data_IF_379438838805
#
_entry.id   IF_379438838805
#
_cell.length_a   1.000
_cell.length_b   1.000
_cell.length_c   1.000
_cell.angle_alpha   90.00
_cell.angle_beta   90.00
_cell.angle_gamma   90.00
#
_symmetry.space_group_name_H-M   'P 1'
#
loop_
_entity.id
_entity.type
_entity.pdbx_description
1 polymer ?
#
# COMPACT_ATOMS: atom_id res chain seq x y z
N UNK A 1 22.75 -22.67 17.94
CA UNK A 1 21.35 -22.51 17.64
C UNK A 1 20.28 -22.27 19.08
N UNK A 2 20.45 -23.08 19.68
CA UNK A 2 19.91 -22.85 20.78
C UNK A 2 20.19 -21.46 21.81
N UNK A 3 21.33 -21.29 22.23
CA UNK A 3 21.57 -19.76 22.37
C UNK A 3 21.03 -18.36 21.36
N UNK A 4 21.04 -18.52 20.44
CA UNK A 4 20.12 -17.58 19.91
C UNK A 4 18.24 -17.79 20.26
N UNK A 5 17.98 -18.69 20.25
CA UNK A 5 16.46 -18.93 20.45
C UNK A 5 16.38 -18.50 21.79
N UNK A 6 17.27 -19.09 22.99
CA UNK A 6 17.10 -18.20 24.19
C UNK A 6 17.17 -17.08 24.55
N UNK A 7 18.20 -16.35 23.86
CA UNK A 7 18.61 -14.75 23.95
C UNK A 7 17.06 -14.00 22.84
N UNK A 8 16.22 -14.81 21.85
CA UNK A 8 15.14 -14.43 21.47
C UNK A 8 13.91 -14.38 22.43
N UNK A 9 13.65 -15.52 22.94
CA UNK A 9 13.10 -15.70 23.60
C UNK A 9 13.20 -14.34 24.97
N UNK A 10 14.28 -14.38 25.84
CA UNK A 10 14.57 -13.46 26.97
C UNK A 10 14.18 -12.10 26.11
N UNK A 11 14.46 -11.78 25.01
CA UNK A 11 14.42 -10.13 24.57
C UNK A 11 12.88 -10.04 23.99
N UNK A 12 12.10 -11.21 23.89
CA UNK A 12 10.55 -11.22 23.15
C UNK A 12 10.14 -11.02 24.85
N UNK A 13 10.49 -11.47 25.99
CA UNK A 13 9.34 -11.37 27.24
C UNK A 13 9.58 -10.10 27.85
N UNK A 14 10.97 -9.46 27.63
CA UNK A 14 11.45 -8.40 28.27
C UNK A 14 10.53 -7.31 27.18
N UNK A 15 9.96 -7.30 25.89
CA UNK A 15 9.52 -6.78 25.30
C UNK A 15 7.45 -6.79 25.15
N UNK A 16 7.72 -8.00 25.66
CA UNK A 16 6.09 -8.52 25.96
C UNK A 16 5.79 -7.30 27.39
N UNK A 17 6.34 -7.40 28.13
CA UNK A 17 6.55 -6.63 29.45
C UNK A 17 6.18 -5.25 29.27
N UNK A 18 7.22 -4.64 28.84
CA UNK A 18 7.34 -3.22 28.75
C UNK A 18 5.52 -2.87 27.60
N UNK A 19 5.37 -3.53 26.65
CA UNK A 19 4.63 -3.21 25.73
C UNK A 19 2.83 -3.44 26.66
N UNK A 20 2.50 -4.62 27.66
CA UNK A 20 1.90 -4.89 28.68
C UNK A 20 1.47 -3.25 29.19
N UNK A 21 2.96 -3.36 29.90
CA UNK A 21 2.89 -1.53 30.73
C UNK A 21 2.70 -0.78 29.60
N UNK A 22 2.84 -0.79 28.67
CA UNK A 22 2.68 0.60 27.85
C UNK A 22 1.29 0.49 27.26
N UNK A 23 0.71 -0.59 27.28
CA UNK A 23 -1.02 -1.02 26.69
C UNK A 23 -1.87 -0.58 27.94
N UNK A 24 -1.74 -1.00 29.01
CA UNK A 24 -1.79 -1.17 30.67
C UNK A 24 -2.43 0.85 30.76
N UNK A 25 -0.94 1.45 30.87
CA UNK A 25 -0.91 2.88 30.90
C UNK A 25 -2.31 3.38 29.66
N UNK A 26 -1.94 3.05 28.34
CA UNK A 26 -2.88 3.91 27.47
C UNK A 26 -4.19 3.70 27.69
N UNK A 27 -5.14 2.29 28.17
CA UNK A 27 -5.96 2.33 28.82
C UNK A 27 -6.14 2.95 30.00
N UNK A 28 -5.58 3.04 30.75
CA UNK A 28 -6.08 3.97 32.19
C UNK A 28 -6.00 4.94 31.77
N UNK A 29 -6.03 5.63 30.44
CA UNK A 29 -5.91 6.93 29.74
C UNK A 29 -7.20 7.09 29.23
N UNK A 30 -7.75 6.28 28.80
CA UNK A 30 -9.09 5.74 27.95
C UNK A 30 -10.11 7.27 28.47
N UNK A 31 -10.63 8.23 27.56
CA UNK A 31 -11.71 9.03 28.37
C UNK A 31 -11.24 10.64 28.66
N UNK A 32 -10.01 10.35 28.87
CA UNK A 32 -8.99 11.36 29.78
C UNK A 32 -9.08 12.79 28.62
N UNK A 33 -9.38 13.71 29.36
CA UNK A 33 -8.79 15.18 28.30
C UNK A 33 -7.45 15.05 27.95
N UNK A 34 -6.74 15.51 26.53
CA UNK A 34 -6.07 15.26 26.37
C UNK A 34 -5.11 16.85 26.73
N UNK A 35 -3.71 17.21 27.06
CA UNK A 35 -3.14 17.92 26.90
C UNK A 35 -2.60 18.11 25.73
N UNK A 36 -2.71 18.56 23.99
CA UNK A 36 -1.97 18.89 23.19
C UNK A 36 -0.80 18.88 23.09
N UNK A 37 0.60 18.80 22.69
CA UNK A 37 1.94 18.77 22.85
C UNK A 37 2.18 20.33 22.22
N UNK A 38 3.28 20.69 22.34
CA UNK A 38 3.63 22.14 21.39
C UNK A 38 4.80 21.40 20.32
N UNK A 39 4.38 22.25 19.86
CA UNK A 39 5.35 21.66 18.46
C UNK A 39 6.98 21.24 18.10
N UNK A 40 7.72 21.70 19.64
CA UNK A 40 9.29 21.62 20.26
C UNK A 40 8.64 20.24 20.46
N UNK A 41 8.04 20.39 21.79
CA UNK A 41 7.63 18.27 21.59
C UNK A 41 7.52 17.51 20.78
N UNK A 42 6.77 17.84 19.78
CA UNK A 42 6.51 16.88 18.75
C UNK A 42 7.68 17.07 17.99
N UNK A 43 8.56 18.03 17.21
CA UNK A 43 9.69 17.94 17.05
C UNK A 43 11.31 17.02 17.14
N UNK A 44 10.98 16.96 19.04
CA UNK A 44 12.17 16.44 20.00
C UNK A 44 11.54 14.79 19.44
N UNK A 45 10.16 14.62 19.40
CA UNK A 45 9.82 13.41 19.37
C UNK A 45 10.23 12.60 18.19
N UNK A 46 9.93 13.37 17.03
CA UNK A 46 10.43 12.80 15.69
C UNK A 46 12.45 12.69 15.84
N UNK A 47 12.70 13.66 16.47
CA UNK A 47 14.08 13.64 16.44
C UNK A 47 14.61 12.22 17.31
N UNK A 48 14.09 12.09 18.55
CA UNK A 48 14.25 10.74 18.97
C UNK A 48 13.65 9.19 18.40
N UNK A 49 13.14 9.70 17.56
CA UNK A 49 12.58 8.36 16.64
C UNK A 49 13.52 8.08 15.72
N UNK A 50 14.09 8.95 14.63
CA UNK A 50 15.09 9.31 14.12
C UNK A 50 16.26 8.77 14.53
N UNK A 51 16.81 9.34 15.59
CA UNK A 51 18.42 8.65 16.00
C UNK A 51 18.25 7.04 16.72
N UNK A 52 17.15 6.46 16.79
CA UNK A 52 16.50 4.91 17.40
C UNK A 52 17.10 3.94 15.99
N UNK A 53 17.60 4.26 14.59
CA UNK A 53 16.99 3.75 13.59
C UNK A 53 18.87 3.43 13.44
N UNK A 54 19.98 3.77 14.12
CA UNK A 54 20.52 3.63 14.37
C UNK A 54 21.42 1.96 14.88
N UNK A 55 20.36 1.64 15.80
CA UNK A 55 21.11 0.48 16.57
C UNK A 55 20.62 -0.58 15.70
N UNK A 56 21.23 -1.39 15.22
CA UNK A 56 21.15 -2.44 14.09
C UNK A 56 21.09 -3.81 14.74
N UNK A 57 20.88 -3.93 15.98
CA UNK A 57 20.75 -5.15 16.66
C UNK A 57 19.50 -5.60 17.20
N UNK A 58 18.55 -5.09 17.46
CA UNK A 58 17.50 -4.69 18.14
C UNK A 58 16.46 -5.70 17.38
N UNK A 59 15.64 -6.60 18.16
CA UNK A 59 14.22 -7.51 17.97
C UNK A 59 13.13 -6.65 17.36
N UNK A 60 12.31 -6.47 16.57
CA UNK A 60 11.58 -5.16 16.06
C UNK A 60 9.91 -5.87 16.78
N UNK A 61 9.32 -5.58 18.08
CA UNK A 61 8.02 -5.84 17.92
C UNK A 61 6.93 -5.08 17.33
N UNK A 62 6.06 -5.74 16.84
CA UNK A 62 5.31 -5.51 16.43
C UNK A 62 3.46 -5.98 17.44
N UNK A 63 2.68 -4.68 17.82
CA UNK A 63 1.36 -5.08 17.74
C UNK A 63 0.84 -5.11 15.95
N UNK A 64 0.69 -6.48 15.93
CA UNK A 64 -0.93 -6.67 15.50
C UNK A 64 -1.91 -7.01 16.61
N UNK A 65 -2.29 -6.24 16.97
CA UNK A 65 -3.85 -5.75 17.62
C UNK A 65 -4.27 -6.05 16.40
N UNK A 66 -5.30 -7.11 16.70
CA UNK A 66 -6.75 -6.74 15.82
C UNK A 66 -7.08 -5.33 15.47
N UNK A 67 -7.05 -5.12 14.69
CA UNK A 67 -7.48 -3.80 14.32
C UNK A 67 -8.96 -3.30 15.28
N UNK A 68 -8.59 -1.97 15.90
CA UNK A 68 -9.75 -2.03 16.76
C UNK A 68 -11.35 -1.82 16.36
N UNK A 69 -11.20 -1.47 15.04
CA UNK A 69 -12.31 -2.01 13.90
C UNK A 69 -12.01 -2.37 12.81
N UNK A 70 -12.50 -2.12 11.80
CA UNK A 70 -12.79 -2.13 10.43
C UNK A 70 -12.38 -0.67 9.93
N UNK A 71 -11.96 -0.79 8.86
CA UNK A 71 -11.27 0.92 7.91
C UNK A 71 -13.15 1.62 7.78
N UNK A 72 -12.96 3.08 8.04
CA UNK A 72 -13.90 3.71 7.58
C UNK A 72 -14.64 3.52 6.23
N UNK A 73 -16.00 3.31 5.89
CA UNK A 73 -16.68 3.10 4.64
C UNK A 73 -17.46 4.11 4.36
N UNK A 74 -17.34 5.20 5.10
CA UNK A 74 -17.72 6.75 4.99
C UNK A 74 -16.90 7.36 3.70
N UNK A 75 -17.61 8.41 3.13
CA UNK A 75 -16.90 9.01 1.70
C UNK A 75 -16.36 10.23 2.56
N UNK A 76 -15.80 11.45 2.06
CA UNK A 76 -15.06 12.15 2.97
C UNK A 76 -16.57 13.55 3.00
N UNK A 77 -17.31 13.22 2.16
CA UNK A 77 -18.64 14.16 2.33
C UNK A 77 -19.68 14.04 3.22
N UNK A 78 -19.42 12.66 3.22
CA UNK A 78 -20.39 11.90 4.56
C UNK A 78 -19.58 12.39 6.12
N UNK A 79 -18.13 12.45 5.91
CA UNK A 79 -18.00 13.25 7.51
C UNK A 79 -18.01 14.26 8.11
N UNK A 80 -18.22 14.22 9.35
CA UNK A 80 -18.37 15.44 9.97
C UNK A 80 -16.89 15.87 10.22
N UNK A 81 -16.68 16.90 9.95
CA UNK A 81 -15.48 17.76 10.28
C UNK A 81 -15.12 17.84 12.14
N UNK A 82 -13.94 17.94 12.45
CA UNK A 82 -13.16 17.65 13.99
C UNK A 82 -12.55 18.48 13.73
N UNK A 83 -11.47 18.98 15.00
CA UNK A 83 -10.57 19.43 15.68
C UNK A 83 -9.41 18.78 16.61
N UNK A 84 -8.37 18.97 16.43
CA UNK A 84 -7.41 18.32 17.28
C UNK A 84 -8.17 18.23 19.00
N UNK A 85 -8.82 19.45 19.44
CA UNK A 85 -8.92 19.74 21.15
C UNK A 85 -10.19 18.55 21.14
N UNK A 86 -11.09 18.29 20.01
CA UNK A 86 -12.16 17.79 20.26
C UNK A 86 -12.01 16.18 20.55
N UNK A 87 -10.60 15.26 20.35
CA UNK A 87 -10.42 14.31 20.58
C UNK A 87 -10.46 13.90 22.08
N UNK A 88 -10.80 12.13 22.12
CA UNK A 88 -10.42 11.94 24.14
C UNK A 88 -9.66 10.85 23.39
N UNK A 89 -8.68 10.66 24.66
CA UNK A 89 -7.40 9.66 24.32
C UNK A 89 -8.25 8.05 24.45
N UNK A 90 -8.05 7.12 23.25
CA UNK A 90 -8.67 5.77 22.69
C UNK A 90 -10.46 5.70 22.69
N UNK A 91 -11.15 6.87 22.36
CA UNK A 91 -12.74 7.09 21.91
C UNK A 91 -12.36 6.72 20.42
N UNK A 92 -13.40 5.87 19.73
CA UNK A 92 -13.55 5.87 18.47
C UNK A 92 -14.48 7.20 17.94
N UNK A 93 -14.06 7.88 17.24
CA UNK A 93 -14.60 8.79 15.96
C UNK A 93 -15.56 8.43 14.98
N UNK A 94 -16.14 7.47 14.68
CA UNK A 94 -16.46 6.57 13.44
C UNK A 94 -17.54 7.92 12.99
N UNK A 95 -17.80 8.18 11.65
CA UNK A 95 -18.62 9.52 11.26
C UNK A 95 -17.80 10.73 10.91
N UNK A 96 -16.79 10.50 12.00
CA UNK A 96 -15.17 12.35 11.87
C UNK A 96 -14.68 12.06 11.17
N UNK A 97 -14.24 12.87 10.55
CA UNK A 97 -13.05 13.18 9.53
C UNK A 97 -12.21 14.16 10.44
N UNK A 98 -10.93 14.26 10.54
CA UNK A 98 -9.96 15.43 11.10
C UNK A 98 -8.90 15.93 9.27
N UNK A 99 -8.87 17.05 9.82
CA UNK A 99 -7.89 17.70 8.58
C UNK A 99 -6.65 18.17 8.92
N UNK A 100 -5.07 17.77 8.43
CA UNK A 100 -4.48 18.66 8.95
C UNK A 100 -3.42 18.48 7.74
N UNK A 101 -2.24 19.66 8.18
CA UNK A 101 -1.15 20.13 7.60
C UNK A 101 -0.13 19.17 7.87
N UNK A 102 0.35 18.36 7.65
CA UNK A 102 1.97 17.72 7.53
C UNK A 102 3.22 19.22 7.75
N UNK A 103 3.94 19.01 8.95
CA UNK A 103 5.24 19.46 9.18
C UNK A 103 6.45 18.59 9.92
N UNK A 104 7.50 19.55 9.64
CA UNK A 104 8.93 18.86 10.11
C UNK A 104 9.52 17.13 9.35
N UNK A 105 10.06 16.68 9.46
CA UNK A 105 10.69 15.48 8.93
C UNK A 105 9.57 14.26 9.18
N UNK A 106 9.66 13.70 8.22
CA UNK A 106 8.92 12.35 8.18
C UNK A 106 9.61 11.02 8.29
N UNK A 107 9.60 10.97 9.64
CA UNK A 107 10.54 9.65 10.48
C UNK A 107 10.31 8.23 10.18
N UNK A 108 10.95 7.66 9.21
CA UNK A 108 10.65 6.07 9.38
C UNK A 108 11.18 5.46 10.21
N UNK A 109 9.91 4.53 10.74
CA UNK A 109 10.87 3.21 11.11
C UNK A 109 10.48 2.28 10.59
N UNK A 110 11.18 1.14 10.81
CA UNK A 110 10.90 -0.66 10.23
C UNK A 110 9.64 -0.95 10.54
N UNK A 111 8.57 -0.09 11.41
CA UNK A 111 6.80 -0.80 11.62
C UNK A 111 6.15 0.66 11.62
N UNK A 112 6.44 1.92 11.86
CA UNK A 112 5.87 2.40 11.73
C UNK A 112 6.47 4.09 11.06
N UNK A 113 5.93 4.87 10.38
CA UNK A 113 6.01 6.58 9.48
C UNK A 113 5.48 7.33 10.57
N UNK A 114 6.03 8.54 11.03
CA UNK A 114 5.72 9.66 12.14
C UNK A 114 5.72 10.88 11.28
N UNK A 115 5.26 11.56 11.12
CA UNK A 115 5.43 12.87 10.88
C UNK A 115 4.24 13.83 12.10
N UNK A 116 5.22 15.40 12.07
CA UNK A 116 4.29 16.30 12.68
C UNK A 116 2.89 16.59 11.96
N UNK A 117 1.78 16.69 12.41
CA UNK A 117 0.59 17.15 12.07
C UNK A 117 -0.03 18.68 12.90
N UNK A 118 -0.40 19.72 12.22
CA UNK A 118 -0.93 20.73 12.96
C UNK A 118 -2.32 20.78 11.77
N UNK A 119 -3.80 20.97 12.95
CA UNK A 119 -5.05 21.61 12.48
C UNK A 119 -4.65 23.06 11.88
N UNK A 120 -6.19 23.49 11.58
CA UNK A 120 -6.03 24.49 11.32
C UNK A 120 -6.22 25.95 12.32
N UNK A 121 -6.35 25.54 13.46
CA UNK A 121 -6.28 26.47 14.64
C UNK A 121 -4.51 26.51 15.23
N UNK A 122 -3.96 25.51 14.36
CA UNK A 122 -2.20 25.88 14.95
C UNK A 122 -1.90 24.66 16.45
N UNK A 123 -2.98 23.70 16.57
CA UNK A 123 -3.00 22.53 17.72
C UNK A 123 -1.93 21.34 16.58
N UNK A 124 -1.22 20.99 17.30
CA UNK A 124 0.11 20.14 17.07
C UNK A 124 -0.59 18.49 17.37
N UNK A 125 0.01 17.48 16.51
CA UNK A 125 0.25 16.33 17.41
C UNK A 125 0.59 15.57 16.42
N UNK A 126 1.74 14.08 17.14
CA UNK A 126 2.57 13.52 16.35
C UNK A 126 1.26 12.45 15.52
N UNK A 127 1.37 12.49 13.81
CA UNK A 127 1.22 11.09 13.55
C UNK A 127 1.57 9.95 13.01
N UNK A 128 1.15 8.99 13.09
CA UNK A 128 1.53 7.60 13.57
C UNK A 128 0.62 6.93 12.77
N UNK A 129 1.36 6.23 11.52
CA UNK A 129 0.83 5.80 10.61
C UNK A 129 1.44 4.28 10.52
N UNK A 130 0.47 3.40 11.21
CA UNK A 130 0.77 1.78 11.15
C UNK A 130 1.03 1.08 10.28
N UNK A 131 1.24 1.68 8.63
CA UNK A 131 1.30 1.11 7.32
C UNK A 131 3.22 1.36 6.53
N UNK A 132 3.44 -0.05 6.54
CA UNK A 132 5.09 0.53 6.09
C UNK A 132 5.08 -0.52 4.91
N UNK A 133 5.24 0.55 3.58
CA UNK A 133 6.25 0.61 3.17
C UNK A 133 5.79 1.68 1.99
N UNK A 134 5.32 2.69 1.99
CA UNK A 134 5.72 4.05 1.32
C UNK A 134 6.37 4.76 1.12
N UNK A 135 7.13 4.87 -0.14
CA UNK A 135 8.87 5.56 -0.61
C UNK A 135 8.21 7.14 0.22
N UNK A 136 8.88 8.06 0.32
CA UNK A 136 9.09 9.45 0.59
C UNK A 136 8.12 9.83 0.12
N UNK A 137 7.60 9.52 -1.11
CA UNK A 137 6.97 10.42 -2.00
C UNK A 137 5.64 10.28 -2.03
N UNK A 138 5.39 8.97 -1.19
CA UNK A 138 3.44 8.29 -1.54
C UNK A 138 3.22 8.39 0.05
N UNK A 139 3.63 8.72 0.73
CA UNK A 139 2.96 8.77 2.31
C UNK A 139 2.90 10.04 2.84
N UNK A 140 3.46 11.30 2.69
CA UNK A 140 2.88 13.07 3.24
C UNK A 140 4.14 13.92 2.94
N UNK A 141 4.01 14.39 1.94
CA UNK A 141 5.21 15.18 0.96
C UNK A 141 5.03 16.07 2.46
N UNK A 142 5.98 17.19 2.34
CA UNK A 142 5.86 18.54 3.60
C UNK A 142 5.05 19.55 3.19
N UNK A 143 4.44 19.63 4.06
CA UNK A 143 3.47 20.84 3.66
C UNK A 143 2.08 20.21 2.90
N UNK A 144 1.71 19.24 2.70
CA UNK A 144 0.73 18.07 2.34
C UNK A 144 -0.49 17.93 3.21
N UNK A 145 -1.50 18.25 2.93
CA UNK A 145 -3.06 18.47 3.53
C UNK A 145 -2.84 17.17 3.51
N UNK A 146 -4.33 16.56 4.69
CA UNK A 146 -4.30 15.15 5.21
C UNK A 146 -5.43 15.11 5.70
N UNK A 147 -6.65 14.42 5.04
CA UNK A 147 -7.53 14.30 5.78
C UNK A 147 -7.60 12.63 6.37
N UNK A 148 -8.18 12.32 8.12
CA UNK A 148 -8.00 10.86 8.41
C UNK A 148 -9.52 10.83 8.68
N UNK A 149 -9.99 9.47 8.23
CA UNK A 149 -11.50 8.81 8.53
C UNK A 149 -11.42 8.39 10.34
N UNK A 150 -12.62 8.77 11.11
CA UNK A 150 -12.21 7.84 12.22
C UNK A 150 -11.45 7.99 13.06
N UNK A 151 -10.43 9.22 12.97
CA UNK A 151 -9.64 9.50 13.79
C UNK A 151 -9.50 9.36 15.28
N UNK A 152 -8.25 8.64 15.75
CA UNK A 152 -7.99 7.87 17.24
C UNK A 152 -6.36 8.43 17.73
N UNK A 153 -6.93 9.04 18.93
CA UNK A 153 -5.88 9.60 19.84
C UNK A 153 -5.27 8.60 20.60
N UNK A 154 -3.78 8.23 20.61
CA UNK A 154 -3.39 7.24 21.29
C UNK A 154 -2.39 7.87 22.33
N UNK A 155 -2.09 7.43 23.47
CA UNK A 155 -0.49 8.36 24.38
C UNK A 155 0.20 7.21 24.63
N UNK A 156 1.59 7.71 24.74
CA UNK A 156 2.57 6.59 25.54
C UNK A 156 3.28 7.11 26.22
N UNK A 157 4.03 6.23 27.57
CA UNK A 157 4.46 7.64 28.66
C UNK A 157 5.42 8.47 28.33
N UNK A 158 5.84 9.08 29.36
CA UNK A 158 6.60 10.30 28.97
C UNK A 158 8.14 9.84 28.16
N UNK A 159 9.13 10.51 27.55
CA UNK A 159 10.04 9.99 27.13
C UNK A 159 11.06 10.44 28.37
N UNK A 160 10.72 11.28 29.03
CA UNK A 160 11.64 11.42 30.36
C UNK A 160 10.64 11.87 31.66
N UNK A 161 10.97 11.48 33.08
CA UNK A 161 9.55 11.89 33.99
C UNK A 161 9.65 13.24 33.86
N UNK A 162 8.78 13.68 34.28
CA UNK A 162 8.31 15.24 34.11
C UNK A 162 8.14 15.95 32.58
N UNK A 163 8.06 15.31 31.40
CA UNK A 163 8.10 15.31 30.28
C UNK A 163 6.51 15.65 29.92
N UNK A 164 5.55 16.20 29.41
CA UNK A 164 4.60 16.38 28.85
C UNK A 164 4.36 14.80 27.83
N UNK A 165 2.95 14.64 28.08
CA UNK A 165 2.80 13.19 27.40
C UNK A 165 2.65 13.45 25.78
N UNK A 166 3.24 12.91 25.16
CA UNK A 166 3.36 12.64 23.51
C UNK A 166 2.12 12.01 23.17
N UNK A 167 1.32 12.56 22.49
CA UNK A 167 -0.58 12.31 21.71
C UNK A 167 0.09 11.72 20.34
N UNK A 168 -0.38 10.40 19.86
CA UNK A 168 -0.31 10.18 18.48
C UNK A 168 -1.44 10.10 18.20
N UNK A 169 -1.97 10.32 16.49
CA UNK A 169 -2.88 10.20 16.43
C UNK A 169 -2.58 9.00 15.40
N UNK A 170 -2.94 8.28 15.47
CA UNK A 170 -2.54 6.47 14.79
C UNK A 170 -3.59 6.44 13.55
N UNK A 171 -2.95 5.91 12.63
CA UNK A 171 -3.94 5.51 11.33
C UNK A 171 -3.58 4.26 11.14
N UNK A 172 -4.79 3.49 10.96
CA UNK A 172 -4.40 2.02 11.77
C UNK A 172 -4.38 1.04 9.53
N UNK A 173 -5.84 1.62 9.35
CA UNK A 173 -5.90 1.13 8.23
C UNK A 173 -5.67 2.24 6.97
N UNK A 174 -4.72 1.76 5.81
CA UNK A 174 -4.49 2.78 4.80
C UNK A 174 -5.43 3.53 3.73
N UNK A 175 -6.24 3.09 4.17
CA UNK A 175 -7.83 3.54 3.52
C UNK A 175 -8.54 5.22 4.26
N UNK A 176 -7.99 4.90 5.47
CA UNK A 176 -8.39 5.84 6.42
C UNK A 176 -7.72 7.42 6.30
N UNK A 177 -6.57 7.18 5.32
CA UNK A 177 -6.04 8.38 5.45
C UNK A 177 -5.67 9.18 3.64
N UNK A 178 -5.97 9.71 3.56
CA UNK A 178 -6.52 11.05 1.90
C UNK A 178 -5.46 11.96 1.98
N UNK A 179 -4.38 12.43 0.99
CA UNK A 179 -3.89 13.50 0.66
C UNK A 179 -5.00 13.97 -0.07
N UNK A 180 -5.33 15.10 0.44
CA UNK A 180 -6.50 16.41 0.32
C UNK A 180 -5.59 17.24 -1.03
N UNK A 181 -6.32 17.55 -2.32
CA UNK A 181 -5.94 18.56 -3.07
C UNK A 181 -6.44 19.89 -2.47
N UNK A 182 -5.16 20.68 -3.02
CA UNK A 182 -5.41 22.20 -2.33
C UNK A 182 -6.48 23.18 -2.11
N UNK A 183 -7.50 22.47 -3.53
CA UNK A 183 -8.39 23.16 -3.82
C UNK A 183 -10.13 22.32 -3.28
N UNK A 184 -9.97 20.84 -2.33
CA UNK A 184 -10.40 20.49 -2.02
C UNK A 184 -11.60 21.04 -0.67
N UNK A 185 -12.78 20.88 -1.15
CA UNK A 185 -13.73 21.65 0.29
C UNK A 185 -13.18 21.58 1.89
N UNK A 186 -13.01 19.99 1.53
CA UNK A 186 -12.42 19.87 3.24
C UNK A 186 -11.26 20.30 3.82
N UNK A 187 -10.25 21.04 2.70
CA UNK A 187 -8.77 21.29 2.80
C UNK A 187 -9.09 23.15 3.70
N UNK A 188 -8.62 23.03 4.86
CA UNK A 188 -9.27 24.70 5.61
C UNK A 188 -8.52 25.80 4.95
N UNK A 189 -9.04 26.67 4.44
CA UNK A 189 -8.71 28.09 4.04
C UNK A 189 -7.34 28.34 4.49
N UNK A 190 -6.86 28.37 5.73
CA UNK A 190 -5.52 29.12 6.39
C UNK A 190 -4.70 27.70 5.77
N UNK A 191 -4.90 26.71 5.10
CA UNK A 191 -3.54 25.89 4.51
C UNK A 191 -3.65 26.02 3.10
N UNK A 192 -4.98 26.97 2.50
CA UNK A 192 -4.88 27.04 0.49
C UNK A 192 -3.93 28.33 0.94
N UNK A 193 -3.68 29.24 1.63
CA UNK A 193 -2.84 30.35 1.13
C UNK A 193 -1.62 29.96 1.54
N UNK A 194 -0.93 28.73 2.48
CA UNK A 194 0.26 28.92 2.87
C UNK A 194 0.62 27.76 1.51
N UNK A 195 -0.16 27.65 0.66
CA UNK A 195 0.56 26.41 -0.57
C UNK A 195 0.46 27.58 -1.75
N UNK A 196 0.25 28.78 -1.70
CA UNK A 196 0.51 29.60 -2.72
C UNK A 196 1.80 30.58 -2.49
N UNK A 197 3.19 29.56 -2.64
CA UNK A 197 4.37 30.74 -2.95
C UNK A 197 3.94 30.41 -4.82
N UNK A 198 3.79 31.45 -5.39
CA UNK A 198 4.08 31.00 -6.87
C UNK A 198 5.11 30.60 -7.74
N UNK A 199 5.70 29.63 -7.23
CA UNK A 199 6.78 28.53 -7.91
C UNK A 199 6.22 28.72 -8.85
N UNK A 200 6.72 29.54 -9.95
CA UNK A 200 6.31 29.78 -11.22
C UNK A 200 5.62 29.02 -11.97
N UNK A 201 3.99 29.15 -12.72
CA UNK A 201 3.18 28.10 -13.17
C UNK A 201 4.09 27.60 -14.12
N UNK A 202 4.11 26.41 -13.53
CA UNK A 202 4.79 25.15 -14.66
C UNK A 202 4.07 24.44 -15.83
N UNK A 203 4.43 24.95 -17.01
CA UNK A 203 3.82 24.55 -18.13
C UNK A 203 3.54 22.83 -17.71
N UNK A 204 2.28 22.19 -18.50
CA UNK A 204 2.43 20.32 -18.77
C UNK A 204 3.90 19.96 -19.48
N UNK A 205 4.42 20.98 -20.46
CA UNK A 205 5.36 20.63 -21.23
C UNK A 205 6.97 20.61 -20.22
N UNK A 206 6.89 21.24 -18.85
CA UNK A 206 7.83 21.63 -18.09
C UNK A 206 7.77 20.73 -17.19
N UNK A 207 6.84 19.87 -16.46
CA UNK A 207 6.53 19.06 -16.04
C UNK A 207 6.57 17.81 -16.49
N UNK A 208 6.35 17.39 -17.76
CA UNK A 208 6.99 16.11 -18.47
C UNK A 208 8.68 16.19 -18.50
N UNK A 209 8.96 17.53 -18.91
CA UNK A 209 10.62 17.82 -18.40
C UNK A 209 11.22 16.93 -17.39
N UNK A 210 10.65 17.17 -15.98
CA UNK A 210 11.18 16.90 -14.98
C UNK A 210 10.64 15.58 -14.52
N UNK A 211 9.74 15.27 -15.20
CA UNK A 211 8.82 13.50 -14.66
C UNK A 211 9.85 12.43 -15.72
N UNK A 212 10.20 13.32 -17.08
CA UNK A 212 11.65 12.17 -17.62
C UNK A 212 13.01 12.22 -17.50
N UNK A 213 13.49 13.72 -16.65
CA UNK A 213 14.82 13.62 -15.67
C UNK A 213 14.45 12.59 -14.58
N UNK A 214 13.47 12.89 -13.78
CA UNK A 214 13.33 11.52 -12.91
C UNK A 214 13.32 10.26 -13.41
N UNK A 215 12.45 9.62 -14.43
CA UNK A 215 12.09 8.84 -14.79
C UNK A 215 13.85 8.37 -15.52
N UNK A 216 14.30 8.83 -15.84
CA UNK A 216 15.96 8.41 -15.95
C UNK A 216 16.83 8.17 -15.24
N UNK A 217 16.65 9.48 -13.79
CA UNK A 217 17.57 8.62 -12.69
C UNK A 217 16.95 7.95 -11.68
N UNK A 218 15.82 6.86 -12.45
CA UNK A 218 15.15 5.70 -11.68
C UNK A 218 14.44 6.23 -10.65
N UNK A 219 14.15 7.49 -10.04
CA UNK A 219 13.12 7.64 -9.56
C UNK A 219 11.45 7.92 -9.36
N UNK A 220 11.13 6.69 -9.65
CA UNK A 220 9.77 6.39 -9.89
C UNK A 220 8.54 6.91 -9.88
N UNK A 221 9.24 7.18 -8.00
CA UNK A 221 7.59 7.81 -7.25
C UNK A 221 7.61 9.53 -8.11
N UNK A 222 8.73 10.33 -7.96
CA UNK A 222 8.95 11.50 -8.09
C UNK A 222 8.49 11.70 -9.89
N UNK A 223 9.16 10.56 -10.71
CA UNK A 223 8.71 10.88 -11.92
C UNK A 223 7.18 10.64 -11.86
N UNK A 224 6.36 10.20 -11.74
CA UNK A 224 4.48 9.36 -11.75
C UNK A 224 4.45 10.95 -10.95
N UNK A 225 4.85 11.71 -10.10
CA UNK A 225 4.56 12.56 -9.38
C UNK A 225 4.36 14.34 -10.16
N UNK A 226 5.31 14.29 -10.80
CA UNK A 226 5.38 14.97 -11.84
C UNK A 226 4.62 15.20 -13.20
N UNK A 227 4.41 13.64 -13.69
CA UNK A 227 3.35 13.65 -14.81
C UNK A 227 1.98 13.57 -14.14
N UNK A 228 1.61 13.34 -13.11
CA UNK A 228 0.66 13.95 -12.03
C UNK A 228 0.11 15.45 -12.06
N UNK A 229 1.38 16.33 -12.05
CA UNK A 229 0.71 17.63 -11.87
C UNK A 229 0.69 18.45 -13.49
N UNK A 230 1.76 17.53 -14.48
CA UNK A 230 1.52 17.80 -15.78
C UNK A 230 0.22 17.58 -16.27
N UNK A 231 -0.41 16.92 -15.68
CA UNK A 231 -1.78 16.50 -16.37
C UNK A 231 -3.25 17.34 -15.81
N UNK A 232 -2.57 17.66 -14.80
CA UNK A 232 -3.54 18.53 -13.89
C UNK A 232 -3.57 19.81 -14.56
N UNK A 233 -2.57 20.22 -15.08
CA UNK A 233 -2.21 21.59 -15.91
C UNK A 233 -2.92 21.66 -17.27
N UNK A 234 -2.66 20.18 -17.63
CA UNK A 234 -2.78 20.28 -19.41
C UNK A 234 -4.69 20.56 -19.52
N UNK A 235 -4.40 21.61 -20.66
CA UNK A 235 -5.60 22.11 -21.05
C UNK A 235 -6.28 21.02 -22.11
N UNK A 236 -7.85 21.42 -22.24
CA UNK A 236 -8.48 20.39 -23.18
C UNK A 236 -8.21 20.20 -24.56
N UNK A 237 -7.22 21.69 -24.65
CA UNK A 237 -6.65 21.46 -26.36
C UNK A 237 -5.34 20.58 -26.41
N UNK A 238 -4.51 20.34 -25.58
CA UNK A 238 -3.51 19.58 -25.32
C UNK A 238 -3.49 18.22 -25.66
N UNK A 239 -4.17 17.41 -26.31
CA UNK A 239 -4.43 16.27 -26.26
C UNK A 239 -3.20 15.50 -26.27
N UNK A 240 -2.30 16.20 -27.54
CA UNK A 240 -0.55 15.01 -27.50
C UNK A 240 -0.07 14.92 -26.31
N UNK A 241 0.08 16.30 -25.81
CA UNK A 241 0.73 16.32 -24.43
C UNK A 241 -0.01 15.59 -23.30
N UNK A 242 -0.85 15.38 -23.20
CA UNK A 242 -1.71 14.34 -22.31
C UNK A 242 -1.45 13.12 -22.61
N UNK A 243 -1.65 12.52 -23.57
CA UNK A 243 -1.24 10.85 -24.07
C UNK A 243 0.37 10.94 -23.92
N UNK A 244 1.04 11.77 -24.05
CA UNK A 244 2.47 12.04 -23.54
C UNK A 244 2.63 11.57 -22.04
N UNK A 245 2.01 12.25 -21.75
CA UNK A 245 1.90 12.47 -19.77
C UNK A 245 1.63 11.10 -19.37
N UNK A 246 0.43 10.45 -20.01
CA UNK A 246 -0.52 9.34 -19.94
C UNK A 246 0.68 7.94 -19.99
N UNK A 247 1.37 7.98 -21.06
CA UNK A 247 1.72 6.82 -21.71
C UNK A 247 3.27 6.96 -21.10
N UNK A 248 3.58 7.78 -19.86
CA UNK A 248 4.86 8.14 -18.97
C UNK A 248 4.98 7.40 -17.92
N UNK A 249 3.63 8.02 -17.51
CA UNK A 249 2.57 7.56 -16.22
C UNK A 249 2.65 6.51 -15.63
N UNK A 250 1.87 5.69 -17.19
CA UNK A 250 1.47 4.25 -16.87
C UNK A 250 2.60 3.44 -16.67
N UNK A 251 4.41 3.49 -17.35
CA UNK A 251 5.66 3.44 -17.25
C UNK A 251 5.86 3.46 -15.69
N UNK A 252 5.66 4.45 -15.04
CA UNK A 252 6.31 4.45 -13.89
C UNK A 252 5.40 4.13 -13.04
N UNK A 253 4.04 3.96 -13.17
CA UNK A 253 3.36 2.78 -12.25
C UNK A 253 3.36 1.34 -12.31
N UNK A 254 3.72 1.08 -13.77
CA UNK A 254 4.17 -0.54 -13.57
C UNK A 254 5.75 -0.78 -13.17
N UNK A 255 6.62 0.21 -12.83
CA UNK A 255 7.83 -0.10 -12.09
C UNK A 255 7.34 0.12 -10.83
N UNK A 256 6.73 1.07 -10.15
CA UNK A 256 6.11 0.91 -8.71
C UNK A 256 5.30 -0.20 -8.45
N UNK A 257 4.51 -0.99 -9.31
CA UNK A 257 3.85 -2.28 -8.92
C UNK A 257 2.23 -1.70 -9.16
N UNK A 258 2.02 -0.74 -9.29
CA UNK A 258 0.85 -0.04 -9.73
C UNK A 258 -0.26 -0.04 -10.84
N UNK A 259 -0.37 -1.58 -11.09
CA UNK A 259 -0.78 -1.98 -12.75
C UNK A 259 -1.94 -2.20 -13.07
N UNK A 260 -2.97 -1.78 -12.04
CA UNK A 260 -4.17 -0.95 -12.26
C UNK A 260 -4.23 0.40 -13.12
N UNK A 261 -3.74 1.40 -12.24
CA UNK A 261 -3.05 2.66 -12.62
C UNK A 261 -2.66 2.82 -13.78
N UNK A 262 -1.95 1.80 -13.93
CA UNK A 262 -1.00 1.64 -15.35
C UNK A 262 -1.51 0.95 -16.33
N UNK A 263 -2.66 -0.16 -16.14
CA UNK A 263 -3.52 -0.26 -17.18
C UNK A 263 -4.42 0.96 -17.88
N UNK A 264 -5.03 1.61 -16.67
CA UNK A 264 -5.80 2.40 -16.90
C UNK A 264 -5.02 4.22 -17.69
N UNK A 265 -4.08 4.38 -17.16
CA UNK A 265 -3.27 4.94 -18.51
C UNK A 265 -2.88 4.99 -19.59
N UNK A 266 -2.16 3.44 -19.55
CA UNK A 266 -1.78 3.30 -21.05
C UNK A 266 -2.86 3.17 -21.73
N UNK A 267 -4.60 2.59 -21.60
CA UNK A 267 -5.35 2.37 -22.56
C UNK A 267 -5.98 4.16 -22.69
N UNK A 268 -5.80 4.88 -21.79
CA UNK A 268 -6.00 6.48 -21.93
C UNK A 268 -5.22 7.55 -22.73
N UNK A 269 -3.98 6.49 -23.25
CA UNK A 269 -3.07 7.61 -23.86
C UNK A 269 -3.04 6.98 -25.83
N UNK A 270 -4.08 5.94 -25.82
CA UNK A 270 -4.31 5.71 -26.97
C UNK A 270 -4.92 6.61 -28.10
N UNK A 271 -4.19 7.03 -28.99
CA UNK A 271 -5.07 8.34 -29.77
C UNK A 271 -5.29 7.53 -31.31
N UNK A 272 -5.76 8.15 -32.08
CA UNK A 272 -6.28 7.86 -33.29
C UNK A 272 -5.44 8.03 -34.20
N UNK A 273 -4.65 6.88 -35.51
CA UNK A 273 -3.49 7.27 -35.76
C UNK A 273 -3.44 7.88 -36.86
N UNK A 274 -2.82 8.90 -36.65
CA UNK A 274 -2.75 10.65 -38.04
C UNK A 274 -1.56 10.00 -38.07
N UNK A 275 -0.78 9.46 -37.78
CA UNK A 275 0.91 9.38 -38.53
C UNK A 275 1.37 7.54 -38.16
N UNK A 276 2.51 7.66 -38.77
CA UNK A 276 3.50 6.68 -37.92
C UNK A 276 3.57 6.68 -36.73
N UNK A 277 4.24 7.52 -36.41
CA UNK A 277 4.96 8.00 -35.07
C UNK A 277 3.87 7.63 -34.40
N UNK A 278 2.37 8.17 -34.15
CA UNK A 278 1.23 8.14 -33.46
C UNK A 278 1.21 6.78 -33.37
N UNK A 279 1.17 5.89 -34.36
CA UNK A 279 0.90 4.31 -34.58
C UNK A 279 2.01 4.01 -33.57
N UNK A 280 3.20 4.21 -33.55
CA UNK A 280 4.51 4.02 -32.36
C UNK A 280 4.72 4.11 -31.51
N UNK A 281 3.40 5.52 -31.04
CA UNK A 281 3.23 5.82 -29.58
C UNK A 281 2.05 4.63 -29.12
N UNK A 282 1.20 4.22 -29.73
CA UNK A 282 -0.14 3.43 -29.21
C UNK A 282 0.72 2.21 -29.13
N UNK A 283 1.68 1.40 -29.69
CA UNK A 283 2.32 0.22 -29.98
C UNK A 283 2.67 0.57 -28.09
N UNK A 284 3.30 1.51 -27.51
CA UNK A 284 4.03 1.87 -26.13
C UNK A 284 2.99 1.63 -25.58
N UNK A 285 1.93 2.24 -25.49
CA UNK A 285 0.72 2.20 -25.16
C UNK A 285 0.06 1.01 -24.81
N UNK A 286 -0.23 0.12 -25.77
CA UNK A 286 -0.69 -1.59 -25.61
C UNK A 286 0.31 -2.42 -24.97
N UNK A 287 1.86 -2.22 -25.01
CA UNK A 287 2.36 -2.85 -24.76
C UNK A 287 2.82 -2.84 -23.25
N UNK A 288 2.68 -1.55 -22.98
CA UNK A 288 2.06 -1.12 -21.44
C UNK A 288 1.09 -2.05 -20.45
N UNK A 289 -0.23 -1.64 -21.59
CA UNK A 289 -1.09 -2.31 -21.13
C UNK A 289 -1.15 -4.13 -21.14
N UNK A 290 -0.30 -4.70 -22.10
CA UNK A 290 -0.40 -6.10 -22.08
C UNK A 290 0.97 -6.19 -20.37
N UNK A 291 1.45 -5.69 -20.30
CA UNK A 291 2.36 -5.71 -18.88
C UNK A 291 1.71 -5.97 -17.75
N UNK A 292 0.81 -4.89 -17.83
CA UNK A 292 0.07 -4.68 -16.93
C UNK A 292 -0.96 -5.58 -16.35
N UNK A 293 -1.92 -6.19 -17.39
CA UNK A 293 -2.55 -7.06 -17.10
C UNK A 293 -1.69 -8.80 -17.10
N UNK A 294 -0.83 -9.00 -17.51
CA UNK A 294 -0.02 -9.88 -17.66
C UNK A 294 0.44 -9.86 -15.71
N UNK A 295 0.56 -8.90 -15.27
CA UNK A 295 1.33 -8.35 -13.54
C UNK A 295 0.35 -8.93 -13.04
N UNK A 296 -1.23 -8.09 -13.22
CA UNK A 296 -2.52 -8.62 -12.46
C UNK A 296 -3.02 -10.01 -12.96
N UNK A 297 -2.32 -10.89 -13.48
CA UNK A 297 -2.43 -12.65 -13.88
C UNK A 297 -3.64 -12.46 -14.88
N UNK A 298 -3.78 -11.64 -15.60
CA UNK A 298 -5.10 -12.00 -16.74
C UNK A 298 -4.36 -12.46 -17.76
N UNK A 299 -3.99 -13.22 -18.00
CA UNK A 299 -3.08 -13.90 -19.16
C UNK A 299 -3.96 -13.79 -20.80
N UNK A 300 -5.11 -13.90 -20.75
CA UNK A 300 -5.74 -13.99 -21.47
C UNK A 300 -5.67 -12.62 -22.15
N UNK A 301 -5.61 -11.35 -21.78
CA UNK A 301 -6.09 -9.68 -22.18
C UNK A 301 -4.70 -9.74 -22.39
N UNK A 302 -3.29 -9.81 -21.74
CA UNK A 302 -2.12 -9.81 -21.59
C UNK A 302 -1.62 -10.17 -23.20
N UNK A 303 -2.16 -11.75 -23.65
CA UNK A 303 -1.57 -11.81 -24.77
C UNK A 303 -2.75 -11.18 -25.92
N UNK A 304 -3.96 -10.82 -25.50
CA UNK A 304 -4.26 -10.27 -26.27
C UNK A 304 -4.16 -8.85 -26.70
N UNK A 305 -3.21 -8.01 -25.94
CA UNK A 305 -2.54 -6.77 -26.35
C UNK A 305 -0.59 -7.10 -27.28
N UNK A 306 -0.58 -8.06 -26.51
CA UNK A 306 1.23 -8.46 -27.03
C UNK A 306 0.52 -8.86 -28.21
N UNK A 307 -0.43 -9.58 -28.86
CA UNK A 307 -0.56 -9.71 -30.20
C UNK A 307 -0.93 -8.91 -31.03
N UNK A 308 -1.23 -7.77 -30.66
CA UNK A 308 -1.82 -6.46 -31.17
C UNK A 308 -0.68 -5.44 -31.64
N UNK A 309 0.08 -5.43 -30.73
CA UNK A 309 1.68 -5.08 -30.77
C UNK A 309 2.40 -5.73 -31.64
N UNK A 310 2.89 -6.94 -31.74
CA UNK A 310 2.98 -7.82 -32.16
C UNK A 310 3.01 -8.24 -33.78
N UNK A 311 1.39 -7.46 -34.34
CA UNK A 311 0.71 -7.93 -35.95
C UNK A 311 1.38 -6.63 -36.36
N UNK A 312 1.18 -5.49 -35.25
CA UNK A 312 1.21 -3.86 -36.01
C UNK A 312 3.04 -3.43 -36.04
N UNK A 313 3.93 -4.42 -36.09
CA UNK A 313 5.20 -4.08 -36.13
C UNK A 313 6.18 -3.78 -34.63
N UNK A 314 5.11 -4.18 -34.12
CA UNK A 314 5.84 -4.31 -32.55
C UNK A 314 6.99 -5.56 -32.62
N UNK A 315 8.26 -5.05 -31.93
CA UNK A 315 9.99 -5.45 -31.96
C UNK A 315 9.88 -6.64 -30.98
N UNK A 316 10.86 -7.68 -30.54
CA UNK A 316 11.19 -8.61 -29.93
C UNK A 316 10.89 -8.66 -28.68
N UNK A 317 10.61 -7.57 -28.19
CA UNK A 317 10.08 -7.68 -26.67
C UNK A 317 8.52 -8.14 -26.77
N UNK A 318 7.63 -7.83 -27.88
CA UNK A 318 6.44 -8.07 -28.03
C UNK A 318 5.96 -9.62 -27.95
N UNK A 319 7.16 -9.92 -29.34
CA UNK A 319 6.74 -11.64 -28.88
C UNK A 319 7.40 -12.20 -27.91
N UNK A 320 8.17 -11.85 -27.22
CA UNK A 320 8.75 -12.27 -25.67
C UNK A 320 7.23 -12.56 -24.76
N UNK A 321 6.63 -11.17 -24.71
CA UNK A 321 5.69 -11.06 -24.09
C UNK A 321 4.51 -12.12 -24.35
N UNK A 322 4.21 -12.29 -25.74
CA UNK A 322 2.87 -13.15 -26.33
C UNK A 322 3.65 -14.52 -25.87
N UNK A 323 5.07 -14.78 -25.83
CA UNK A 323 5.22 -16.58 -25.13
C UNK A 323 5.16 -16.82 -23.80
N UNK A 324 5.52 -15.84 -23.31
CA UNK A 324 5.38 -15.85 -21.92
C UNK A 324 3.66 -16.05 -21.55
N UNK A 325 2.69 -14.88 -21.99
CA UNK A 325 1.22 -14.89 -21.73
C UNK A 325 1.11 -16.57 -22.45
N UNK A 326 1.31 -16.42 -23.45
CA UNK A 326 1.15 -17.77 -23.72
C UNK A 326 1.34 -19.61 -23.00
N UNK A 327 2.25 -19.44 -22.54
CA UNK A 327 2.91 -20.13 -21.15
C UNK A 327 1.71 -20.46 -20.43
N UNK A 328 1.76 -18.85 -19.58
CA UNK A 328 0.87 -19.09 -18.38
C UNK A 328 -0.84 -19.46 -18.66
N UNK A 329 -1.25 -19.35 -20.03
CA UNK A 329 -2.67 -19.75 -20.41
C UNK A 329 -2.73 -21.49 -20.35
N UNK A 330 -1.45 -21.49 -21.06
CA UNK A 330 -1.77 -23.38 -20.89
C UNK A 330 -0.74 -23.72 -19.48
N UNK A 331 -0.19 -23.34 -18.63
CA UNK A 331 -0.27 -23.46 -16.96
C UNK A 331 -1.77 -23.70 -16.73
N UNK A 332 -2.22 -22.80 -16.87
CA UNK A 332 -3.59 -22.00 -16.28
C UNK A 332 -4.80 -23.81 -17.06
N UNK A 333 -4.49 -24.26 -18.07
CA UNK A 333 -4.99 -25.37 -18.16
C UNK A 333 -4.35 -27.01 -17.97
N UNK A 334 -3.47 -26.75 -16.86
CA UNK A 334 -2.71 -27.54 -16.10
C UNK A 334 -1.79 -27.99 -16.82
N UNK A 335 -0.75 -27.31 -17.79
CA UNK A 335 -0.11 -27.90 -18.58
C UNK A 335 1.56 -27.34 -18.49
N UNK A 336 1.67 -27.69 -17.57
CA UNK A 336 3.13 -27.15 -16.90
C UNK A 336 4.34 -27.95 -17.39
N UNK A 337 5.41 -27.04 -17.57
CA UNK A 337 7.16 -27.41 -17.66
C UNK A 337 7.66 -27.42 -15.82
N UNK A 338 7.52 -28.37 -15.39
CA UNK A 338 7.76 -28.24 -14.05
C UNK A 338 9.32 -28.72 -14.02
N UNK A 339 9.73 -29.24 -15.10
CA UNK A 339 11.49 -29.27 -14.94
C UNK A 339 12.53 -28.34 -15.05
N UNK A 340 11.43 -27.44 -16.49
CA UNK A 340 11.75 -25.92 -16.85
C UNK A 340 11.60 -24.63 -15.60
N UNK A 341 10.94 -24.93 -14.69
CA UNK A 341 10.10 -23.81 -14.10
C UNK A 341 11.74 -24.02 -13.16
N UNK A 342 12.24 -25.24 -12.27
CA UNK A 342 12.89 -25.95 -11.35
C UNK A 342 14.52 -25.10 -12.06
N UNK A 343 14.30 -25.51 -13.00
CA UNK A 343 15.73 -25.23 -13.63
C UNK A 343 16.01 -23.55 -13.78
N UNK A 344 14.92 -23.12 -13.76
CA UNK A 344 15.09 -21.30 -13.73
C UNK A 344 15.01 -20.61 -12.46
N UNK A 345 14.80 -21.41 -11.51
CA UNK A 345 15.35 -21.13 -10.27
C UNK A 345 16.53 -20.92 -9.44
N UNK A 346 17.13 -19.97 -9.30
CA UNK A 346 18.54 -19.87 -8.44
C UNK A 346 18.28 -19.38 -6.95
N UNK A 347 19.08 -18.93 -6.04
CA UNK A 347 19.29 -18.36 -5.00
C UNK A 347 19.28 -16.99 -5.23
N UNK A 348 19.31 -15.74 -6.99
CA UNK A 348 19.69 -14.84 -6.96
C UNK A 348 18.10 -14.47 -7.79
N UNK A 349 17.50 -15.68 -8.40
CA UNK A 349 15.97 -15.28 -8.85
C UNK A 349 15.13 -16.51 -8.70
N UNK A 350 15.01 -16.46 -7.03
CA UNK A 350 14.01 -17.41 -6.65
C UNK A 350 12.61 -16.89 -7.03
N UNK A 351 11.98 -15.89 -8.05
CA UNK A 351 10.76 -15.71 -8.59
C UNK A 351 10.15 -16.68 -9.23
N UNK A 352 9.04 -17.52 -8.98
CA UNK A 352 8.26 -18.54 -9.79
C UNK A 352 7.27 -17.31 -10.58
N UNK A 353 7.80 -17.49 -12.53
CA UNK A 353 6.45 -17.28 -13.05
C UNK A 353 6.04 -18.09 -13.77
N UNK A 354 4.88 -18.15 -13.10
CA UNK A 354 3.65 -19.36 -13.16
C UNK A 354 1.83 -18.86 -13.04
N UNK A 355 1.49 -19.85 -13.99
CA UNK A 355 -0.38 -19.50 -13.58
C UNK A 355 -0.72 -20.43 -12.71
N UNK A 356 -1.98 -20.47 -11.85
CA UNK A 356 -2.47 -21.20 -11.27
C UNK A 356 -3.61 -22.22 -12.10
N UNK A 357 -3.76 -23.22 -11.61
CA UNK A 357 -4.59 -23.81 -12.12
C UNK A 357 -5.79 -24.75 -10.97
N UNK A 358 -7.00 -24.28 -11.06
CA UNK A 358 -8.10 -24.51 -9.86
C UNK A 358 -9.06 -24.97 -10.96
N UNK A 359 -9.04 -25.54 -12.00
CA UNK A 359 -10.45 -25.76 -12.89
C UNK A 359 -10.75 -27.28 -12.34
N UNK A 360 -10.27 -28.11 -11.63
CA UNK A 360 -10.64 -29.54 -11.32
C UNK A 360 -11.41 -29.58 -9.90
N UNK A 361 -11.32 -28.15 -9.12
CA UNK A 361 -11.99 -28.25 -7.79
C UNK A 361 -12.82 -26.57 -7.22
N UNK A 362 -14.03 -27.12 -6.79
CA UNK A 362 -14.80 -25.67 -6.86
C UNK A 362 -14.19 -25.68 -4.67
N UNK A 363 -14.85 -24.58 -4.47
CA UNK A 363 -14.54 -24.03 -2.76
C UNK A 363 -16.72 -23.97 -2.61
N UNK A 364 -16.38 -24.75 -1.44
CA UNK A 364 -17.85 -24.97 -1.18
C UNK A 364 -17.93 -25.49 -0.14
N UNK A 365 -19.10 -25.17 0.81
CA UNK A 365 -19.57 -24.86 2.51
C UNK A 365 -19.05 -27.11 2.76
N UNK A 366 -18.56 -26.96 4.08
CA UNK A 366 -17.97 -28.30 4.44
C UNK A 366 -18.82 -28.19 5.75
N UNK A 367 -19.28 -29.54 6.15
CA UNK A 367 -19.59 -30.05 7.07
C UNK A 367 -18.80 -30.10 8.60
N UNK A 368 -17.72 -29.65 8.74
CA UNK A 368 -16.89 -29.87 9.61
C UNK A 368 -16.32 -28.28 9.66
N UNK A 369 -15.69 -27.66 8.80
CA UNK A 369 -15.22 -26.32 9.35
C UNK A 369 -15.14 -25.35 8.33
N UNK A 370 -16.65 -24.65 8.32
CA UNK A 370 -16.65 -23.56 7.20
C UNK A 370 -16.77 -23.84 5.64
N UNK A 371 -15.73 -23.46 4.89
CA UNK A 371 -15.29 -23.96 3.49
C UNK A 371 -14.26 -25.06 3.28
N UNK A 372 -14.49 -25.90 2.18
CA UNK A 372 -13.14 -26.51 1.73
C UNK A 372 -13.24 -26.71 0.22
N UNK A 373 -12.58 -27.09 -0.24
CA UNK A 373 -12.11 -27.28 -1.51
C UNK A 373 -12.21 -28.63 -1.89
N UNK A 374 -12.79 -28.49 -2.88
CA UNK A 374 -13.61 -29.86 -3.38
C UNK A 374 -13.90 -30.68 -4.76
N UNK A 375 -13.21 -31.64 -5.29
CA UNK A 375 -13.45 -32.10 -6.27
C UNK A 375 -14.66 -32.16 -7.31
N UNK A 376 -14.71 -31.39 -8.41
CA UNK A 376 -15.56 -30.98 -9.44
C UNK A 376 -15.86 -32.12 -10.67
N UNK A 377 -15.02 -33.38 -10.68
CA UNK A 377 -14.50 -34.32 -11.28
C UNK A 377 -14.13 -35.23 -10.81
N UNK A 378 -14.04 -36.46 -11.43
CA UNK A 378 -13.31 -37.98 -10.49
C UNK A 378 -12.06 -37.49 -11.77
N UNK A 379 -11.09 -37.19 -10.22
CA UNK A 379 -8.74 -37.22 -11.25
C UNK A 379 -8.34 -38.84 -10.44
N UNK A 380 -7.97 -38.88 -11.90
CA UNK A 380 -7.05 -40.24 -12.21
C UNK A 380 -6.01 -40.48 -11.31
N UNK A 381 -5.42 -41.07 -10.38
CA UNK A 381 -3.87 -41.06 -10.15
C UNK A 381 -3.05 -40.79 -11.18
N UNK A 382 -2.08 -39.87 -10.29
CA UNK A 382 -1.30 -39.06 -11.26
C UNK A 382 -1.41 -37.83 -12.12
N UNK A 383 -2.56 -37.27 -11.87
CA UNK A 383 -3.28 -36.40 -12.50
C UNK A 383 -2.91 -35.20 -11.52
N UNK A 384 -2.99 -33.86 -12.28
CA UNK A 384 -3.06 -32.98 -11.20
C UNK A 384 -3.83 -32.30 -10.87
N UNK A 385 -4.15 -32.42 -9.69
CA UNK A 385 -5.19 -31.76 -8.66
C UNK A 385 -5.22 -30.02 -8.46
N UNK A 386 -4.08 -29.70 -8.59
CA UNK A 386 -4.12 -28.20 -7.88
C UNK A 386 -2.87 -27.81 -8.43
N UNK A 387 -2.73 -26.65 -8.73
CA UNK A 387 -1.55 -25.79 -8.72
C UNK A 387 -1.75 -23.97 -8.41
N UNK A 388 -1.31 -24.01 -7.05
CA UNK A 388 -1.67 -22.24 -6.87
C UNK A 388 -0.64 -21.39 -6.93
N UNK A 389 -0.44 -20.41 -7.38
CA UNK A 389 0.38 -19.12 -7.25
C UNK A 389 0.00 -18.79 -6.13
N UNK A 390 1.00 -18.13 -5.08
CA UNK A 390 0.57 -17.11 -3.90
C UNK A 390 0.15 -15.78 -4.20
N UNK A 391 -0.27 -15.10 -3.56
CA UNK A 391 -1.01 -13.43 -3.88
C UNK A 391 0.14 -12.74 -3.49
N UNK A 392 0.74 -13.21 -2.66
CA UNK A 392 2.29 -12.18 -2.24
C UNK A 392 3.26 -13.36 -1.49
N UNK A 393 4.12 -12.80 -2.16
CA UNK A 393 5.56 -14.09 -1.19
C UNK A 393 6.48 -12.99 -0.76
N UNK A 394 7.19 -12.78 0.26
CA UNK A 394 8.11 -12.32 1.01
C UNK A 394 9.19 -13.36 0.93
N UNK A 395 10.34 -12.80 0.11
CA UNK A 395 11.77 -13.61 -0.02
C UNK A 395 12.40 -13.35 1.47
N UNK A 396 12.95 -14.44 1.89
CA UNK A 396 13.89 -14.15 3.24
C UNK A 396 15.55 -13.59 3.19
N UNK A 397 15.85 -13.27 1.74
CA UNK A 397 16.90 -12.76 1.37
C UNK A 397 17.27 -11.52 0.97
N UNK A 398 16.30 -10.57 0.57
CA UNK A 398 15.88 -9.40 -0.32
C UNK A 398 16.18 -8.39 1.47
N UNK A 399 16.05 -8.92 2.71
CA UNK A 399 16.92 -7.88 3.64
C UNK A 399 16.87 -8.18 4.63
N UNK A 400 17.53 -9.14 5.40
CA UNK A 400 17.76 -9.46 6.64
C UNK A 400 16.09 -9.70 7.53
N UNK A 401 15.76 -10.96 7.46
CA UNK A 401 14.51 -11.33 7.99
C UNK A 401 14.61 -10.69 9.43
N UNK A 402 14.08 -9.98 9.41
CA UNK A 402 14.28 -9.09 11.47
C UNK A 402 12.77 -9.83 11.70
N UNK A 403 13.11 -10.28 13.26
CA UNK A 403 12.74 -11.38 13.45
C UNK A 403 11.02 -10.26 14.25
N UNK A 404 9.89 -10.69 13.92
CA UNK A 404 8.80 -9.54 13.88
C UNK A 404 8.52 -10.58 15.26
N UNK A 405 7.79 -9.61 16.27
CA UNK A 405 6.79 -9.85 17.27
C UNK A 405 5.88 -9.59 16.96
N UNK A 406 4.45 -10.50 16.93
CA UNK A 406 3.13 -9.92 17.01
C UNK A 406 2.28 -10.29 18.52
N UNK A 407 2.54 -9.35 18.89
CA UNK A 407 1.81 -9.26 20.21
C UNK A 407 0.09 -9.33 20.01
N UNK A 408 -0.93 -10.27 20.55
CA UNK A 408 -2.05 -10.70 20.50
C UNK A 408 -3.16 -9.64 21.89
N UNK A 409 -3.14 -8.41 22.02
CA UNK A 409 -3.76 -8.32 23.31
C UNK A 409 -4.71 -8.94 23.97
N UNK A 410 -5.98 -9.38 23.15
CA UNK A 410 -6.89 -9.95 23.31
C UNK A 410 -6.29 -11.34 24.44
N UNK A 411 -5.20 -12.07 23.78
CA UNK A 411 -4.68 -13.08 24.23
C UNK A 411 -3.59 -12.64 25.41
N UNK A 412 -3.11 -11.35 25.93
CA UNK A 412 -2.21 -11.09 26.33
C UNK A 412 -0.53 -11.70 25.75
N UNK A 413 -0.64 -12.40 24.50
CA UNK A 413 0.32 -13.25 24.15
C UNK A 413 0.80 -12.78 22.86
N UNK A 414 2.59 -12.82 23.16
CA UNK A 414 3.40 -12.69 21.70
C UNK A 414 3.81 -13.88 21.10
N UNK A 415 3.75 -13.67 19.57
CA UNK A 415 4.26 -15.06 18.88
C UNK A 415 5.51 -13.95 18.02
N UNK A 416 6.41 -14.90 18.17
CA UNK A 416 7.68 -14.45 17.24
C UNK A 416 6.94 -15.07 15.51
N UNK A 417 6.71 -14.50 14.46
CA UNK A 417 6.76 -14.47 13.09
C UNK A 417 7.33 -13.70 12.69
N UNK A 418 8.40 -13.90 12.09
CA UNK A 418 9.50 -13.24 11.25
C UNK A 418 9.09 -13.00 9.90
N UNK A 419 8.62 -13.68 9.29
CA UNK A 419 8.16 -12.99 7.38
C UNK A 419 6.91 -13.38 7.66
N UNK A 420 6.09 -13.70 8.59
CA UNK A 420 4.26 -13.15 8.31
C UNK A 420 4.02 -11.79 8.45
N UNK A 421 4.54 -10.68 9.31
CA UNK A 421 4.26 -9.48 8.62
C UNK A 421 4.99 -8.55 8.33
N UNK A 422 6.03 -8.95 7.36
CA UNK A 422 6.35 -8.39 6.12
C UNK A 422 5.20 -9.19 5.15
N UNK A 423 4.54 -10.21 4.93
CA UNK A 423 3.77 -11.05 3.94
C UNK A 423 2.46 -10.14 4.05
N UNK A 424 1.57 -9.75 5.18
CA UNK A 424 0.65 -8.98 5.63
C UNK A 424 0.91 -7.43 4.83
N UNK A 425 1.85 -6.37 5.51
CA UNK A 425 2.01 -5.34 4.67
C UNK A 425 2.40 -5.53 3.28
N UNK A 426 2.86 -6.28 2.66
CA UNK A 426 2.94 -6.24 0.97
C UNK A 426 1.73 -6.69 0.16
N UNK A 427 0.81 -7.65 1.13
CA UNK A 427 -0.27 -8.14 0.69
C UNK A 427 -0.85 -6.23 0.67
N UNK A 428 -1.67 -5.40 1.97
CA UNK A 428 -2.34 -5.05 2.39
C UNK A 428 -1.73 -3.28 0.88
N UNK A 429 -0.55 -3.43 0.60
CA UNK A 429 0.26 -2.32 -0.25
C UNK A 429 -0.29 -2.69 -1.58
N UNK A 430 0.12 -3.79 -2.24
CA UNK A 430 -0.76 -4.40 -3.04
C UNK A 430 -1.62 -4.37 -3.59
N UNK A 431 -2.61 -4.45 -2.80
CA UNK A 431 -4.40 -4.63 -3.02
C UNK A 431 -4.46 -2.64 -2.88
N UNK A 432 -4.06 -1.85 -2.41
CA UNK A 432 -4.08 -0.38 -2.49
C UNK A 432 -3.70 0.13 -3.68
N UNK A 433 -2.02 -0.89 -4.09
CA UNK A 433 -1.74 -0.14 -5.37
C UNK A 433 -2.80 -0.45 -6.65
N UNK A 434 -3.07 -2.01 -6.35
CA UNK A 434 -3.89 -3.16 -7.23
C UNK A 434 -6.19 -3.19 -6.77
N UNK A 435 -6.39 -2.66 -6.77
CA UNK A 435 -7.46 -2.87 -6.25
C UNK A 435 -8.22 -4.17 -6.73
N UNK A 436 -8.14 -4.16 -8.49
CA UNK A 436 -8.80 -5.36 -8.98
C UNK A 436 -8.22 -6.65 -7.83
N UNK A 437 -7.08 -6.44 -7.43
CA UNK A 437 -7.31 -7.85 -6.81
C UNK A 437 -7.98 -7.91 -5.37
N UNK A 438 -8.78 -7.10 -4.76
CA UNK A 438 -8.70 -7.23 -3.45
C UNK A 438 -10.15 -8.13 -3.54
N UNK A 439 -11.11 -8.39 -4.27
CA UNK A 439 -12.44 -9.46 -3.86
C UNK A 439 -11.24 -10.96 -4.42
N UNK A 440 -10.47 -11.26 -5.01
CA UNK A 440 -9.69 -11.98 -4.76
C UNK A 440 -9.20 -12.60 -3.83
N UNK A 441 -8.84 -11.91 -2.80
CA UNK A 441 -8.42 -12.03 -1.09
C UNK A 441 -9.61 -12.29 -0.31
N UNK A 442 -10.66 -11.08 -0.63
CA UNK A 442 -12.11 -11.10 0.13
C UNK A 442 -12.42 -12.45 0.09
N UNK A 443 -12.60 -12.88 -0.97
CA UNK A 443 -13.23 -14.18 -0.86
C UNK A 443 -12.58 -15.50 -0.44
N UNK A 444 -11.03 -15.10 0.39
CA UNK A 444 -10.06 -16.23 1.10
C UNK A 444 -11.33 -16.80 2.81
N UNK A 445 -11.03 -17.55 3.05
CA UNK A 445 -11.50 -17.32 4.43
C UNK A 445 -10.77 -17.12 5.56
N UNK A 446 -11.44 -15.50 6.25
CA UNK A 446 -10.99 -15.14 6.83
C UNK A 446 -10.78 -15.46 8.43
N UNK A 447 -11.89 -16.74 8.67
CA UNK A 447 -11.52 -16.97 10.42
C UNK A 447 -13.30 -17.22 10.67
N UNK A 448 -13.44 -17.41 11.88
CA UNK A 448 -14.74 -17.34 12.28
C UNK A 448 -15.50 -16.33 13.16
N UNK A 449 -14.01 -15.84 13.64
CA UNK A 449 -14.13 -13.76 14.31
C UNK A 449 -13.98 -13.19 13.40
N UNK A 450 -13.81 -12.98 12.13
CA UNK A 450 -14.12 -11.58 11.68
C UNK A 450 -15.14 -11.96 9.83
N UNK A 451 -16.66 -11.26 10.30
CA UNK A 451 -17.15 -11.45 9.29
C UNK A 451 -16.85 -10.08 8.33
N UNK A 452 -16.30 -10.01 7.26
CA UNK A 452 -16.22 -9.37 5.97
C UNK A 452 -17.56 -8.44 5.79
N UNK A 453 -18.69 -7.98 6.52
CA UNK A 453 -19.72 -7.87 5.73
C UNK A 453 -20.14 -7.78 4.44
N UNK A 454 -19.18 -7.22 4.03
CA UNK A 454 -18.83 -7.18 2.61
C UNK A 454 -17.65 -7.49 2.09
N UNK A 455 -17.68 -8.36 0.83
CA UNK A 455 -16.98 -8.94 -0.17
C UNK A 455 -16.72 -8.49 -1.11
N UNK A 456 -16.92 -7.16 -1.43
CA UNK A 456 -16.79 -6.57 -2.44
C UNK A 456 -15.89 -5.30 -2.55
N UNK A 457 -15.14 -5.29 -3.88
CA UNK A 457 -14.11 -3.77 -3.70
C UNK A 457 -15.30 -2.76 -3.20
N UNK A 458 -14.64 -1.98 -2.35
CA UNK A 458 -15.45 -0.61 -1.87
C UNK A 458 -14.67 0.35 -2.38
N UNK A 459 -15.24 1.31 -3.59
CA UNK A 459 -14.28 2.29 -3.59
C UNK A 459 -14.80 3.82 -2.75
N UNK A 460 -14.21 4.30 -1.81
CA UNK A 460 -14.29 5.51 -1.46
C UNK A 460 -13.40 6.63 -1.78
N UNK A 461 -14.08 7.99 -2.10
CA UNK A 461 -12.82 8.96 -2.62
C UNK A 461 -12.34 8.51 -3.56
N UNK A 462 -12.25 8.09 -4.96
CA UNK A 462 -11.45 7.33 -5.74
C UNK A 462 -10.36 6.29 -5.19
N UNK A 463 -10.61 6.11 -4.20
CA UNK A 463 -9.49 4.97 -3.06
C UNK A 463 -9.94 3.60 -2.92
N UNK A 464 -9.31 2.62 -2.80
CA UNK A 464 -9.86 1.34 -2.45
C UNK A 464 -10.09 1.49 -1.35
N UNK A 465 -11.04 0.52 -0.59
CA UNK A 465 -10.82 0.27 1.10
C UNK A 465 -10.21 -0.51 1.35
N UNK A 466 -9.41 -0.90 2.41
CA UNK A 466 -8.49 -1.51 2.54
C UNK A 466 -8.09 -1.80 3.72
N UNK A 467 -9.07 -2.80 4.10
CA UNK A 467 -8.55 -3.89 5.73
C UNK A 467 -7.08 -4.16 5.63
N UNK A 468 -6.25 -3.57 6.82
CA UNK A 468 -4.49 -3.46 6.78
C UNK A 468 -4.06 -4.43 7.46
#
# INVERSE_FOLDING_TARGET
>A
MEAARAYARQVTQKHIGEQERAESFAVSMTGVPHQLPSREVVLKVLQLASSREADNRSLFCYLIDYSIGPPSQMTLQDLCPMGLTDLKIRLPYQGKVLCLRQFGPLVRQPTTTMAGVEDEYGNVAVLHINTHDRPVVDVLPLGSVVAIKGPRLDVRKPLEPGYPLPCFLTVEHISDLIILHPLHQLTPLAFRQASAQPETEQTALEWKSLGNTALKANSMHSARNYYSAGLAVAGSHQSEVKHDLLRNRALANLNLGRYDAALVDALASVSEPSSADSQRLNFKAYYRAGRAEYLLGNFTEANYFEREVFQNGGGADALTGLRRAGARRAEADGRYDFDAIVAGLTHTHPKIDAASFLSKVDVMPSALHGRGLFANRDIVPGELVICEKAISIVYGDLTRPRPVLKYLGHKKECKVTGNLAGAHRQLAKKLSDNPSMITKVLELYSGKDYDAGTKELIKLDETAVVDS
#
